data_IF_967141361056
#
_entry.id   IF_967141361056
#
_cell.length_a   1.000
_cell.length_b   1.000
_cell.length_c   1.000
_cell.angle_alpha   90.00
_cell.angle_beta   90.00
_cell.angle_gamma   90.00
#
_symmetry.space_group_name_H-M   'P 1'
#
loop_
_entity.id
_entity.type
_entity.pdbx_description
1 polymer ?
#
# COMPACT_ATOMS: atom_id res chain seq x y z
N UNK A 1 -31.08 8.14 17.60
CA UNK A 1 -29.68 6.89 17.78
C UNK A 1 -29.07 6.35 16.35
N UNK A 2 -27.44 6.53 16.28
CA UNK A 2 -26.96 6.57 14.93
C UNK A 2 -27.34 5.18 14.55
N UNK A 3 -26.49 4.65 13.48
CA UNK A 3 -26.32 3.34 13.25
C UNK A 3 -25.22 2.54 14.26
N UNK A 4 -24.04 3.64 14.35
CA UNK A 4 -23.08 3.23 15.10
C UNK A 4 -23.36 3.05 16.85
N UNK A 5 -24.21 3.54 17.32
CA UNK A 5 -24.82 3.32 18.75
C UNK A 5 -25.52 1.91 18.91
N UNK A 6 -26.34 1.28 18.06
CA UNK A 6 -26.80 0.00 18.33
C UNK A 6 -26.23 -0.89 17.79
N UNK A 7 -24.68 -1.02 16.85
CA UNK A 7 -23.74 -1.84 16.46
C UNK A 7 -22.94 -2.32 18.28
N UNK A 8 -22.50 -0.89 18.52
CA UNK A 8 -21.75 -1.35 19.54
C UNK A 8 -22.18 -2.53 20.83
N UNK A 9 -23.85 -2.63 21.15
CA UNK A 9 -24.11 -3.79 21.82
C UNK A 9 -23.85 -4.88 21.16
N UNK A 10 -23.49 -5.26 20.18
CA UNK A 10 -23.19 -6.65 19.33
C UNK A 10 -22.03 -6.64 18.70
N UNK A 11 -21.22 -5.76 18.86
CA UNK A 11 -20.35 -5.19 17.89
C UNK A 11 -18.98 -5.97 18.53
N UNK A 12 -17.56 -6.37 17.86
CA UNK A 12 -16.48 -6.65 18.16
C UNK A 12 -15.85 -6.12 17.57
N UNK A 13 -14.75 -5.67 18.42
CA UNK A 13 -13.34 -5.23 17.74
C UNK A 13 -12.82 -6.00 17.09
N UNK A 14 -12.46 -5.52 15.56
CA UNK A 14 -11.97 -6.21 15.10
C UNK A 14 -10.72 -5.59 14.24
N UNK A 15 -9.44 -6.32 14.31
CA UNK A 15 -8.37 -5.98 13.82
C UNK A 15 -8.46 -5.69 12.10
N UNK A 16 -8.50 -4.94 11.18
CA UNK A 16 -8.78 -5.31 10.00
C UNK A 16 -6.74 -4.82 9.31
N UNK A 17 -6.34 -5.64 8.38
CA UNK A 17 -5.55 -5.53 7.60
C UNK A 17 -5.41 -5.06 6.39
N UNK A 18 -5.54 -4.06 6.17
CA UNK A 18 -5.36 -3.25 4.42
C UNK A 18 -3.81 -3.26 3.97
N UNK A 19 -3.92 -3.75 2.64
CA UNK A 19 -2.70 -3.88 1.66
C UNK A 19 -2.90 -1.78 1.55
N UNK A 20 -1.65 -1.39 1.07
CA UNK A 20 -1.42 0.00 0.80
C UNK A 20 -1.79 -0.11 -0.82
N UNK A 21 -2.25 1.01 -1.53
CA UNK A 21 -2.88 0.98 -2.55
C UNK A 21 -1.24 0.29 -3.84
N UNK A 22 -0.97 -0.42 -5.06
CA UNK A 22 -0.14 -1.11 -5.24
C UNK A 22 0.41 -0.30 -6.53
N UNK A 23 0.64 1.29 -5.71
CA UNK A 23 1.63 2.04 -6.41
C UNK A 23 2.98 1.64 -5.60
N UNK A 24 4.20 0.91 -6.62
CA UNK A 24 5.26 0.87 -5.89
C UNK A 24 6.24 1.93 -5.65
N UNK A 25 6.48 1.44 -4.03
CA UNK A 25 7.18 2.41 -3.34
C UNK A 25 8.72 2.15 -3.59
N UNK A 26 9.61 2.92 -3.77
CA UNK A 26 11.28 2.59 -3.71
C UNK A 26 11.62 3.70 -2.92
N UNK A 27 12.82 3.21 -1.66
CA UNK A 27 13.45 3.94 -0.88
C UNK A 27 14.86 4.00 -2.20
N UNK A 28 15.47 5.55 -1.64
CA UNK A 28 16.51 5.92 -2.16
C UNK A 28 17.11 5.95 -1.08
N UNK A 29 18.82 5.33 -0.80
CA UNK A 29 19.52 5.59 0.57
C UNK A 29 20.83 6.15 0.03
N UNK A 30 21.61 7.07 0.80
CA UNK A 30 22.71 7.82 0.24
C UNK A 30 23.49 7.16 1.89
N UNK A 31 24.91 6.59 1.60
CA UNK A 31 25.85 6.03 2.98
C UNK A 31 26.36 7.37 3.65
N UNK A 32 26.39 8.73 2.90
CA UNK A 32 27.01 10.01 3.32
C UNK A 32 26.56 11.12 2.97
N UNK A 33 26.50 12.28 3.52
CA UNK A 33 25.94 13.34 3.18
C UNK A 33 26.60 14.12 1.72
N UNK A 34 26.04 14.82 0.90
CA UNK A 34 26.64 15.16 0.05
C UNK A 34 27.38 16.81 0.41
N UNK A 35 28.42 16.94 -0.54
CA UNK A 35 29.33 18.02 -0.33
C UNK A 35 29.66 18.99 -1.14
N UNK A 36 30.27 20.15 -1.12
CA UNK A 36 30.13 21.74 -2.14
C UNK A 36 31.01 20.86 -3.69
N UNK A 37 30.50 20.78 -4.23
CA UNK A 37 31.15 19.82 -5.87
C UNK A 37 30.64 18.60 -6.20
N UNK A 38 29.54 18.14 -5.68
CA UNK A 38 28.95 16.63 -6.11
C UNK A 38 27.98 16.88 -7.03
N UNK A 39 28.03 16.12 -7.83
CA UNK A 39 27.06 15.69 -8.92
C UNK A 39 25.93 14.90 -9.29
N UNK A 40 24.78 15.06 -8.75
CA UNK A 40 24.39 14.04 -8.18
C UNK A 40 23.28 13.27 -9.18
N UNK A 41 23.54 12.37 -10.24
CA UNK A 41 22.61 12.00 -11.35
C UNK A 41 22.07 10.24 -11.36
N UNK A 42 21.00 9.79 -11.55
CA UNK A 42 20.30 9.02 -11.63
C UNK A 42 19.78 8.54 -12.75
N UNK A 43 19.10 7.55 -14.10
CA UNK A 43 18.10 6.97 -14.27
C UNK A 43 16.84 6.67 -13.95
N UNK A 44 16.09 7.25 -14.59
CA UNK A 44 14.62 6.29 -13.90
C UNK A 44 13.67 6.32 -14.93
N UNK A 45 13.77 4.91 -14.95
CA UNK A 45 12.74 4.39 -16.45
C UNK A 45 13.56 4.86 -18.07
N UNK A 46 14.89 5.19 -18.00
CA UNK A 46 15.63 5.64 -19.18
C UNK A 46 15.66 7.20 -19.47
N UNK A 47 14.65 7.69 -18.39
CA UNK A 47 14.94 9.29 -18.18
C UNK A 47 16.08 9.70 -17.21
N UNK A 48 17.20 10.44 -17.73
CA UNK A 48 18.67 10.85 -16.85
C UNK A 48 17.62 12.43 -15.84
N UNK A 49 18.08 12.04 -14.69
CA UNK A 49 17.95 13.49 -13.54
C UNK A 49 19.24 13.55 -13.24
N UNK A 50 19.20 14.43 -13.18
CA UNK A 50 20.63 15.03 -12.36
C UNK A 50 20.60 16.59 -11.30
N UNK A 51 21.13 16.59 -10.29
CA UNK A 51 21.30 18.02 -9.93
C UNK A 51 22.44 17.59 -9.09
N UNK A 52 23.18 19.77 -9.16
CA UNK A 52 24.21 19.72 -8.76
C UNK A 52 24.20 19.90 -7.05
N UNK A 53 25.16 19.70 -6.44
CA UNK A 53 25.19 20.04 -4.98
C UNK A 53 24.25 21.56 -4.85
N UNK A 54 24.05 21.87 -3.67
CA UNK A 54 23.10 23.08 -3.51
C UNK A 54 24.60 24.49 -2.44
N UNK A 55 23.31 24.31 -1.36
CA UNK A 55 24.07 25.07 -0.29
C UNK A 55 24.42 24.15 0.88
N UNK A 56 23.69 23.25 0.82
CA UNK A 56 23.71 21.91 1.82
C UNK A 56 22.87 20.83 1.57
N UNK A 57 23.14 19.97 2.45
CA UNK A 57 22.39 17.95 2.22
C UNK A 57 21.26 18.75 2.15
N UNK A 58 20.33 19.02 3.12
CA UNK A 58 18.45 19.00 3.16
C UNK A 58 18.09 19.91 1.95
N UNK A 59 18.96 21.17 1.37
CA UNK A 59 18.59 21.78 -0.21
C UNK A 59 18.83 21.20 -0.89
N UNK A 60 20.14 20.53 -1.12
CA UNK A 60 20.22 19.24 -2.27
C UNK A 60 19.55 18.21 -2.05
N UNK A 61 18.89 17.60 -1.26
CA UNK A 61 17.97 16.30 -0.97
C UNK A 61 16.62 16.92 -1.44
N UNK A 62 16.33 18.41 -1.37
CA UNK A 62 14.54 18.48 -1.90
C UNK A 62 14.76 18.91 -2.98
N UNK A 63 16.11 19.54 -4.20
CA UNK A 63 16.11 19.79 -5.04
C UNK A 63 16.17 18.59 -6.10
N UNK A 64 16.56 17.90 -5.64
CA UNK A 64 17.13 16.51 -6.17
C UNK A 64 15.43 15.40 -5.78
N UNK A 65 14.52 15.69 -5.33
CA UNK A 65 13.26 14.89 -4.61
C UNK A 65 12.30 15.91 -5.59
N UNK A 66 12.64 17.42 -5.77
CA UNK A 66 11.78 17.98 -7.17
C UNK A 66 11.82 17.96 -8.31
N UNK A 67 13.05 17.63 -8.70
CA UNK A 67 13.65 17.19 -10.11
C UNK A 67 12.89 15.63 -10.45
N UNK A 68 12.92 14.62 -9.19
CA UNK A 68 12.24 13.63 -9.21
C UNK A 68 10.99 13.65 -9.75
N UNK A 69 10.28 14.10 -8.80
CA UNK A 69 8.54 14.96 -8.85
C UNK A 69 8.16 14.74 -10.07
N UNK A 70 8.79 16.00 -10.72
CA UNK A 70 8.60 15.96 -12.28
C UNK A 70 8.61 14.95 -13.37
N UNK A 71 9.34 14.22 -12.82
CA UNK A 71 8.78 12.82 -13.85
C UNK A 71 7.53 12.14 -14.13
N UNK A 72 6.76 12.02 -15.30
CA UNK A 72 5.62 11.94 -15.31
C UNK A 72 5.20 10.47 -14.69
N UNK A 73 6.49 9.60 -14.26
CA UNK A 73 6.08 8.23 -13.90
C UNK A 73 6.33 8.05 -12.80
N UNK A 74 6.49 9.44 -11.60
CA UNK A 74 6.42 9.10 -10.04
C UNK A 74 5.16 10.23 -10.25
N UNK A 75 4.62 10.11 -8.91
CA UNK A 75 3.54 10.49 -8.35
C UNK A 75 3.64 11.47 -7.59
N UNK A 76 5.11 11.01 -6.72
CA UNK A 76 5.72 11.89 -5.66
C UNK A 76 7.16 11.65 -5.30
N UNK A 77 8.33 12.34 -4.76
CA UNK A 77 9.23 11.99 -4.50
C UNK A 77 9.63 12.89 -2.59
N UNK A 78 9.48 12.73 -1.90
CA UNK A 78 9.62 13.11 -0.54
C UNK A 78 11.09 12.51 0.39
N UNK A 79 11.71 13.92 0.41
CA UNK A 79 13.05 13.36 1.32
C UNK A 79 12.32 13.03 3.10
N UNK A 80 11.99 11.41 2.82
CA UNK A 80 11.76 10.67 4.01
C UNK A 80 13.18 10.29 5.08
N UNK A 81 13.99 11.08 5.11
CA UNK A 81 15.39 11.18 6.06
C UNK A 81 16.91 11.81 5.87
N UNK A 82 17.21 12.61 6.23
CA UNK A 82 18.52 13.06 5.93
C UNK A 82 19.56 12.47 4.80
N UNK A 83 18.87 11.09 4.39
CA UNK A 83 20.09 11.19 3.34
C UNK A 83 18.83 9.64 2.41
N UNK A 84 17.69 10.01 2.56
CA UNK A 84 17.10 9.02 2.35
C UNK A 84 15.54 9.67 1.19
N UNK A 85 15.52 8.91 0.13
CA UNK A 85 14.27 9.88 -0.69
C UNK A 85 13.19 8.41 -0.83
N UNK A 86 12.04 8.76 -0.69
CA UNK A 86 10.91 7.66 -0.84
C UNK A 86 9.98 8.33 -2.26
N UNK A 87 10.05 7.14 -3.35
CA UNK A 87 9.41 8.09 -4.76
C UNK A 87 8.12 6.75 -4.70
N UNK A 88 7.07 7.30 -5.53
CA UNK A 88 6.10 6.45 -4.91
C UNK A 88 5.54 6.86 -6.76
N UNK A 89 5.42 5.42 -7.16
CA UNK A 89 4.59 5.32 -8.53
C UNK A 89 3.76 6.17 -9.42
N UNK A 90 3.43 7.05 -10.22
CA UNK A 90 2.11 7.38 -10.58
C UNK A 90 1.35 6.26 -11.22
N UNK A 91 1.69 4.90 -11.27
CA UNK A 91 0.50 4.03 -11.95
C UNK A 91 0.48 2.96 -11.32
N UNK A 92 -0.54 2.37 -11.15
CA UNK A 92 -0.32 0.95 -10.30
C UNK A 92 -0.01 -0.28 -10.75
N UNK A 93 0.97 -1.01 -10.27
CA UNK A 93 1.59 -2.24 -10.83
C UNK A 93 2.25 -2.40 -12.35
N UNK A 94 2.83 -1.18 -12.50
CA UNK A 94 4.25 -0.61 -13.03
C UNK A 94 5.92 -0.67 -12.38
N UNK A 95 6.63 -0.99 -12.78
CA UNK A 95 7.88 -0.90 -12.02
C UNK A 95 8.70 0.51 -12.13
N UNK A 96 9.27 1.39 -11.37
CA UNK A 96 10.20 2.10 -11.46
C UNK A 96 11.86 1.39 -11.30
N UNK A 97 12.15 1.52 -12.58
CA UNK A 97 13.60 0.77 -13.23
C UNK A 97 14.23 2.15 -12.74
N UNK A 98 14.88 1.97 -11.56
CA UNK A 98 15.83 3.22 -11.44
C UNK A 98 17.55 2.47 -11.54
N UNK A 99 18.19 2.96 -12.07
CA UNK A 99 19.52 2.39 -12.59
C UNK A 99 20.72 3.55 -12.31
N UNK A 100 22.04 3.59 -12.54
CA UNK A 100 23.08 4.56 -12.67
C UNK A 100 22.90 5.82 -11.33
N UNK A 101 22.48 5.04 -10.35
CA UNK A 101 22.83 5.87 -8.93
C UNK A 101 23.87 6.43 -8.59
N UNK A 102 24.76 7.81 -9.74
CA UNK A 102 25.89 7.85 -9.26
C UNK A 102 25.99 9.49 -8.67
N UNK A 103 27.00 9.87 -7.62
CA UNK A 103 27.56 11.18 -7.13
C UNK A 103 28.89 11.15 -7.73
N UNK A 104 29.35 12.23 -8.18
CA UNK A 104 31.03 12.68 -8.45
C UNK A 104 31.35 14.19 -8.75
N UNK A 105 32.16 14.66 -8.72
CA UNK A 105 33.10 15.42 -8.53
C UNK A 105 33.63 15.78 -7.06
N UNK A 106 32.44 16.22 -6.13
CA UNK A 106 33.11 16.66 -5.02
C UNK A 106 34.00 16.01 -3.63
N UNK A 107 34.48 16.20 -3.04
CA UNK A 107 36.14 15.62 -2.43
C UNK A 107 35.53 14.12 -1.59
N UNK A 108 33.83 14.39 -1.15
CA UNK A 108 33.96 12.91 -0.96
C UNK A 108 32.21 12.53 -1.93
N UNK A 109 32.33 11.17 -2.16
CA UNK A 109 31.18 10.96 -3.24
C UNK A 109 30.65 10.04 -2.23
N UNK A 110 29.60 10.23 -1.81
CA UNK A 110 28.60 9.17 -1.30
C UNK A 110 28.01 7.97 -2.38
N UNK A 111 28.25 7.25 -1.80
CA UNK A 111 26.89 6.29 -2.73
C UNK A 111 25.83 6.11 -2.21
N UNK A 112 24.87 5.85 -3.64
CA UNK A 112 23.34 5.92 -3.40
C UNK A 112 22.81 4.77 -3.93
N UNK A 113 21.97 4.03 -2.92
CA UNK A 113 21.20 2.72 -3.20
C UNK A 113 19.86 2.67 -3.15
N UNK A 114 19.14 1.40 -3.56
CA UNK A 114 17.26 1.12 -3.51
C UNK A 114 17.45 0.34 -2.09
N UNK A 115 17.15 1.08 -1.32
CA UNK A 115 16.70 0.20 0.26
C UNK A 115 16.31 -0.58 0.89
N UNK A 116 14.87 -0.22 -0.30
CA UNK A 116 13.60 -1.15 -0.53
C UNK A 116 12.71 -0.84 -1.47
N UNK A 117 12.27 -1.60 -2.13
CA UNK A 117 11.20 -1.67 -2.98
C UNK A 117 9.99 -2.58 -2.99
N UNK A 118 8.96 -2.06 -2.65
CA UNK A 118 7.19 -2.79 -2.36
C UNK A 118 6.25 -2.04 -2.92
N UNK A 119 5.26 -3.09 -2.86
CA UNK A 119 3.96 -2.75 -3.55
C UNK A 119 4.03 -3.10 -5.23
N UNK A 120 5.09 -3.41 -6.15
CA UNK A 120 4.71 -3.39 -7.39
C UNK A 120 5.74 -4.84 -8.02
N UNK A 121 6.19 -4.87 -9.46
CA UNK A 121 7.23 -5.82 -9.52
C UNK A 121 8.51 -5.61 -9.51
N UNK A 122 9.26 -5.88 -9.05
CA UNK A 122 10.93 -6.04 -8.94
C UNK A 122 11.65 -7.07 -9.49
N UNK A 123 12.27 -6.80 -10.61
CA UNK A 123 12.43 -7.72 -11.78
C UNK A 123 11.92 -8.75 -12.39
N UNK A 124 10.52 -8.56 -12.54
CA UNK A 124 9.52 -9.22 -12.53
C UNK A 124 8.87 -9.93 -12.24
N UNK A 125 9.01 -9.88 -11.15
CA UNK A 125 8.50 -10.98 -9.51
C UNK A 125 7.86 -9.39 -8.52
N UNK A 126 6.66 -10.17 -8.09
CA UNK A 126 5.55 -9.26 -7.37
C UNK A 126 5.77 -9.39 -5.96
N UNK A 127 6.46 -7.84 -5.57
CA UNK A 127 6.44 -7.59 -4.49
C UNK A 127 5.27 -6.91 -3.40
N UNK A 128 4.83 -7.64 -2.82
CA UNK A 128 3.44 -7.34 -1.53
C UNK A 128 3.76 -5.57 -1.18
N UNK A 129 2.57 -5.09 -1.33
CA UNK A 129 2.76 -3.92 -0.66
C UNK A 129 2.54 -3.67 1.00
N UNK A 130 3.05 -2.72 1.56
CA UNK A 130 2.99 -2.75 2.27
C UNK A 130 1.39 -2.61 3.39
N UNK A 131 1.57 -3.46 4.48
CA UNK A 131 0.55 -3.24 5.08
C UNK A 131 0.11 -2.52 6.15
N UNK A 132 -1.03 -1.79 6.42
CA UNK A 132 -1.62 -1.23 7.38
C UNK A 132 -2.80 -1.76 8.65
N UNK A 133 -2.60 -1.49 9.90
CA UNK A 133 -3.57 -2.18 10.47
C UNK A 133 -4.33 -1.20 11.24
N UNK A 134 -5.51 -0.87 11.35
CA UNK A 134 -7.03 -0.18 12.14
C UNK A 134 -7.35 -1.32 12.75
N UNK A 135 -8.18 -0.71 13.75
CA UNK A 135 -9.56 -1.22 14.42
C UNK A 135 -10.78 -0.64 13.84
N UNK A 136 -11.59 -2.02 14.16
CA UNK A 136 -13.04 -1.64 13.75
C UNK A 136 -13.98 -1.75 14.54
N UNK A 137 -15.52 -1.64 14.87
CA UNK A 137 -16.45 -1.92 15.26
C UNK A 137 -17.20 -2.50 14.49
N UNK A 138 -17.15 -4.16 14.77
CA UNK A 138 -17.88 -4.31 13.46
C UNK A 138 -18.83 -5.86 14.00
N UNK A 139 -20.23 -6.34 13.84
CA UNK A 139 -20.97 -7.46 14.21
C UNK A 139 -20.84 -8.39 12.83
N UNK A 140 -20.25 -9.34 13.54
CA UNK A 140 -20.31 -10.93 12.87
C UNK A 140 -21.05 -11.52 12.93
N UNK A 141 -21.02 -12.49 11.84
CA UNK A 141 -22.56 -13.22 11.24
C UNK A 141 -22.19 -14.54 10.49
N UNK A 142 -22.65 -15.41 11.10
CA UNK A 142 -22.06 -16.79 10.12
C UNK A 142 -23.46 -16.89 8.88
N UNK A 143 -22.48 -17.05 7.65
CA UNK A 143 -23.69 -17.14 6.80
C UNK A 143 -24.81 -17.84 6.68
N UNK A 144 -26.03 -17.98 6.41
CA UNK A 144 -26.88 -19.11 7.05
C UNK A 144 -27.03 -20.38 5.09
N UNK A 145 -27.21 -21.43 4.98
CA UNK A 145 -26.81 -22.02 4.13
C UNK A 145 -27.73 -21.81 2.88
N UNK A 146 -29.07 -21.51 2.93
CA UNK A 146 -29.31 -20.48 2.04
C UNK A 146 -29.04 -18.98 1.32
N UNK A 147 -28.40 -18.51 1.86
CA UNK A 147 -27.44 -17.53 1.78
C UNK A 147 -26.05 -18.09 0.69
N UNK A 148 -25.22 -19.07 1.32
CA UNK A 148 -24.63 -20.05 0.47
C UNK A 148 -24.53 -20.44 -0.70
N UNK A 149 -26.08 -20.53 -1.11
CA UNK A 149 -26.56 -21.38 -2.39
C UNK A 149 -26.39 -19.66 -3.38
N UNK A 150 -26.46 -18.54 -2.99
CA UNK A 150 -26.44 -17.49 -4.08
C UNK A 150 -25.08 -17.04 -4.36
N UNK A 151 -24.03 -17.88 -3.87
CA UNK A 151 -22.82 -17.77 -3.86
C UNK A 151 -22.35 -18.75 -4.99
N UNK A 152 -21.38 -18.35 -6.08
CA UNK A 152 -20.98 -19.76 -7.14
C UNK A 152 -20.36 -20.66 -6.67
N UNK A 153 -20.38 -21.75 -7.29
CA UNK A 153 -20.03 -23.23 -6.19
C UNK A 153 -18.70 -22.89 -6.31
N UNK A 154 -17.69 -23.02 -6.91
CA UNK A 154 -16.68 -22.51 -6.48
C UNK A 154 -15.96 -22.25 -4.97
N UNK A 155 -17.07 -20.97 -4.51
CA UNK A 155 -16.56 -20.32 -3.46
C UNK A 155 -17.14 -20.99 -2.45
N UNK A 156 -18.25 -21.95 -2.47
CA UNK A 156 -19.28 -22.49 -1.30
C UNK A 156 -18.50 -23.61 -0.57
N UNK A 157 -17.05 -23.77 -1.06
CA UNK A 157 -16.63 -25.05 0.22
C UNK A 157 -15.68 -23.61 1.05
N UNK A 158 -15.62 -22.57 1.10
CA UNK A 158 -15.16 -21.77 2.12
C UNK A 158 -15.76 -21.48 3.79
N UNK A 159 -15.33 -21.14 4.43
CA UNK A 159 -16.52 -20.96 5.26
C UNK A 159 -16.27 -18.91 5.23
N UNK A 160 -17.90 -18.89 5.14
CA UNK A 160 -18.39 -17.36 5.16
C UNK A 160 -18.46 -17.06 6.75
N UNK A 161 -18.43 -15.73 6.36
CA UNK A 161 -19.05 -14.71 7.55
C UNK A 161 -19.85 -13.53 6.78
N UNK A 162 -20.55 -12.94 7.26
CA UNK A 162 -21.07 -11.36 6.59
C UNK A 162 -20.79 -10.62 8.36
N UNK A 163 -20.69 -9.53 7.77
CA UNK A 163 -20.43 -8.22 8.93
C UNK A 163 -20.97 -6.96 8.41
N UNK A 164 -21.45 -6.15 9.30
CA UNK A 164 -21.91 -5.01 9.47
C UNK A 164 -21.04 -3.83 10.13
N UNK A 165 -20.69 -2.87 9.78
CA UNK A 165 -19.99 -2.11 10.03
C UNK A 165 -20.51 -0.56 9.75
N UNK A 166 -19.66 0.40 10.60
CA UNK A 166 -19.99 1.91 9.79
C UNK A 166 -19.17 2.28 8.80
N UNK A 167 -18.06 1.61 9.27
CA UNK A 167 -16.07 1.78 8.16
C UNK A 167 -16.28 1.18 6.86
N UNK A 168 -16.03 2.03 6.14
CA UNK A 168 -16.10 1.43 4.41
C UNK A 168 -14.71 0.64 4.53
N UNK A 169 -14.91 -0.77 4.09
CA UNK A 169 -13.75 -2.40 4.11
C UNK A 169 -13.36 -2.23 2.10
N UNK A 170 -12.43 -2.43 2.11
CA UNK A 170 -11.88 -2.46 1.04
C UNK A 170 -12.27 -3.96 0.27
N UNK A 171 -12.82 -4.24 -1.29
CA UNK A 171 -12.60 -5.07 -1.58
C UNK A 171 -11.51 -5.34 -2.79
N UNK A 172 -10.68 -6.60 -3.30
CA UNK A 172 -9.87 -6.48 -4.17
C UNK A 172 -10.49 -6.09 -5.49
N UNK A 173 -9.43 -5.60 -5.86
CA UNK A 173 -9.39 -5.03 -7.26
C UNK A 173 -8.44 -5.63 -8.19
N UNK A 174 -8.65 -6.59 -9.60
CA UNK A 174 -7.54 -6.52 -10.47
C UNK A 174 -7.22 -6.05 -11.05
N UNK A 175 -7.83 -4.86 -11.61
CA UNK A 175 -7.61 -3.46 -12.27
C UNK A 175 -5.62 -3.13 -11.64
N UNK A 176 -6.47 -2.71 -10.27
CA UNK A 176 -4.56 -2.44 -9.66
C UNK A 176 -4.10 -3.72 -8.60
N UNK A 177 -4.57 -4.48 -8.94
CA UNK A 177 -4.43 -5.47 -8.34
C UNK A 177 -4.43 -5.56 -6.89
N UNK A 178 -5.16 -4.63 -5.93
CA UNK A 178 -5.39 -4.41 -4.80
C UNK A 178 -6.06 -5.60 -3.87
N UNK A 179 -5.89 -5.81 -2.83
CA UNK A 179 -6.06 -6.78 -1.87
C UNK A 179 -6.98 -6.49 -1.60
N UNK A 180 -7.82 -7.27 -1.22
CA UNK A 180 -9.42 -6.82 -0.42
C UNK A 180 -8.64 -6.84 1.21
N UNK A 181 -9.79 -6.16 1.97
CA UNK A 181 -9.13 -6.08 3.17
C UNK A 181 -9.32 -7.36 4.19
N UNK A 182 -8.18 -7.20 4.97
CA UNK A 182 -8.61 -8.84 5.56
C UNK A 182 -8.81 -8.30 7.41
N UNK A 183 -9.54 -9.59 7.47
CA UNK A 183 -9.76 -9.34 9.35
C UNK A 183 -9.40 -10.80 10.09
N UNK A 184 -8.62 -10.28 11.45
CA UNK A 184 -8.55 -11.68 12.26
C UNK A 184 -9.96 -12.07 13.10
N UNK A 185 -10.49 -13.18 12.92
CA UNK A 185 -11.10 -13.33 13.79
C UNK A 185 -11.66 -14.87 14.20
N UNK A 186 -11.80 -15.16 14.99
CA UNK A 186 -11.61 -16.65 15.75
C UNK A 186 -10.04 -17.53 15.58
N UNK A 187 -9.06 -16.97 15.06
CA UNK A 187 -8.09 -17.74 14.86
C UNK A 187 -8.09 -17.59 13.58
N UNK A 188 -9.12 -17.45 12.92
CA UNK A 188 -8.85 -17.51 11.34
C UNK A 188 -8.35 -15.83 10.30
N UNK A 189 -8.00 -16.01 9.61
CA UNK A 189 -8.13 -14.75 8.34
C UNK A 189 -9.02 -15.04 7.38
N UNK A 190 -10.14 -13.69 7.53
CA UNK A 190 -11.17 -13.19 6.53
C UNK A 190 -10.48 -12.44 5.51
N UNK A 191 -11.08 -12.41 4.24
CA UNK A 191 -10.31 -11.68 3.28
C UNK A 191 -11.92 -10.91 2.76
N UNK A 192 -12.03 -9.83 2.72
CA UNK A 192 -13.39 -8.90 2.17
C UNK A 192 -13.29 -8.95 0.49
N UNK A 193 -14.98 -10.02 0.25
CA UNK A 193 -14.83 -10.10 -1.15
C UNK A 193 -16.18 -9.19 -1.98
N UNK A 194 -17.25 -8.89 -0.94
CA UNK A 194 -17.85 -8.00 -1.44
C UNK A 194 -18.10 -6.88 -0.15
N UNK A 195 -18.26 -5.24 -0.65
CA UNK A 195 -18.90 -4.62 0.37
C UNK A 195 -20.31 -3.42 -0.41
N UNK A 196 -21.15 -4.01 0.13
CA UNK A 196 -22.57 -3.18 -0.15
C UNK A 196 -22.80 -1.96 1.11
N UNK A 197 -22.79 -0.66 0.41
CA UNK A 197 -22.79 0.41 1.13
C UNK A 197 -24.24 0.24 1.26
N UNK A 198 -25.28 0.71 2.73
CA UNK A 198 -26.40 1.34 2.72
C UNK A 198 -27.04 2.48 3.26
N UNK A 199 -26.99 3.21 2.14
CA UNK A 199 -27.64 4.51 2.47
C UNK A 199 -29.23 4.24 2.35
N UNK A 200 -29.25 5.40 2.81
CA UNK A 200 -30.81 5.88 3.08
C UNK A 200 -32.00 5.14 4.16
N UNK A 201 -31.29 4.35 4.70
CA UNK A 201 -31.74 4.28 5.96
C UNK A 201 -31.43 4.94 7.68
N UNK A 202 -31.93 5.04 8.32
CA UNK A 202 -32.00 5.46 9.99
C UNK A 202 -30.25 5.37 10.47
N UNK A 203 -30.01 4.08 9.84
CA UNK A 203 -28.56 3.95 10.23
C UNK A 203 -27.96 3.37 8.68
N UNK A 204 -26.80 4.87 8.85
CA UNK A 204 -25.95 4.48 7.22
C UNK A 204 -25.05 3.59 8.12
N UNK A 205 -24.76 2.01 7.07
CA UNK A 205 -23.74 1.14 7.59
C UNK A 205 -23.15 0.47 5.82
N UNK A 206 -22.13 -0.42 5.87
CA UNK A 206 -21.61 -1.54 5.14
C UNK A 206 -22.26 -2.80 5.45
N UNK A 207 -22.68 -3.60 4.58
CA UNK A 207 -23.17 -5.15 4.56
C UNK A 207 -21.69 -5.93 3.80
N UNK A 208 -20.88 -6.23 4.59
CA UNK A 208 -19.11 -7.10 4.15
C UNK A 208 -19.61 -8.56 3.94
N UNK A 209 -19.45 -8.88 2.92
CA UNK A 209 -18.73 -10.86 3.31
C UNK A 209 -17.43 -10.72 3.25
N UNK A 210 -17.00 -12.04 3.85
CA UNK A 210 -15.60 -12.48 4.09
C UNK A 210 -15.71 -13.77 3.93
N UNK A 211 -14.50 -14.01 3.20
CA UNK A 211 -14.38 -15.43 3.12
C UNK A 211 -13.22 -15.81 3.52
N UNK A 212 -12.93 -16.91 4.17
CA UNK A 212 -11.85 -17.98 5.02
C UNK A 212 -10.32 -17.39 3.97
N UNK A 213 -9.48 -17.01 4.29
CA UNK A 213 -8.37 -16.76 3.21
C UNK A 213 -7.15 -18.01 3.93
N UNK A 214 -6.96 -19.69 2.69
CA UNK A 214 -6.29 -20.23 2.55
C UNK A 214 -4.65 -19.73 3.42
N UNK A 215 -4.51 -19.83 4.64
CA UNK A 215 -2.85 -19.56 4.22
C UNK A 215 -2.16 -20.25 3.53
N UNK A 216 -1.40 -19.80 2.74
CA UNK A 216 -0.35 -20.18 2.12
C UNK A 216 0.73 -20.68 3.38
N UNK A 217 1.24 -21.85 3.41
CA UNK A 217 2.07 -22.24 4.31
C UNK A 217 3.24 -21.73 3.74
N UNK A 218 4.03 -20.42 4.23
CA UNK A 218 5.20 -20.03 3.38
C UNK A 218 6.35 -21.46 3.81
N UNK A 219 6.77 -21.50 2.64
CA UNK A 219 7.73 -22.88 2.47
C UNK A 219 9.24 -22.71 3.13
#
# INVERSE_FOLDING_TARGET
>A
MTGAALIHDFAEVVTVSRSAENYQTVKILYDADFVTGNHISMNINGIDVAVDFQVDQATTMSALATEIEDLGDVETCTVSGARELTLVCAYAATELVITQIVVTGGVDQPTGEISSKIGGYVDGKWQQPATTSFEIEISIQPLAGHELLKLPEADRTREWIKGYTATPLWIADEASGNRGDQIAYNGKTYEVMKSERWMETDLNHHKVLFAEVNQEVAP
#
